data_IF_951822987229
#
_entry.id   IF_951822987229
#
_cell.length_a   1.000
_cell.length_b   1.000
_cell.length_c   1.000
_cell.angle_alpha   90.00
_cell.angle_beta   90.00
_cell.angle_gamma   90.00
#
_symmetry.space_group_name_H-M   'P 1'
#
loop_
_entity.id
_entity.type
_entity.pdbx_description
1 polymer ?
#
# COMPACT_ATOMS: atom_id res chain seq x y z
N UNK A 1 20.00 7.07 18.69
CA UNK A 1 18.84 7.71 17.66
C UNK A 1 18.65 6.68 16.46
N UNK A 2 17.15 6.30 16.12
CA UNK A 2 16.65 5.55 14.43
C UNK A 2 17.26 6.56 13.76
N UNK A 3 17.67 6.02 12.54
CA UNK A 3 18.82 6.69 11.66
C UNK A 3 17.49 6.95 10.73
N UNK A 4 17.84 8.34 9.97
CA UNK A 4 16.53 8.56 8.86
C UNK A 4 16.56 8.01 7.56
N UNK A 5 17.59 7.17 7.65
CA UNK A 5 17.68 6.36 6.27
C UNK A 5 17.08 5.14 6.70
N UNK A 6 17.24 4.44 8.12
CA UNK A 6 16.26 3.22 7.93
C UNK A 6 14.94 3.87 8.38
N UNK A 7 14.23 4.96 8.57
CA UNK A 7 13.32 5.21 8.71
C UNK A 7 12.35 5.14 6.93
N UNK A 8 12.96 6.01 6.02
CA UNK A 8 12.60 5.83 4.50
C UNK A 8 12.86 4.14 4.16
N UNK A 9 13.78 3.56 5.05
CA UNK A 9 13.84 2.22 4.24
C UNK A 9 12.61 1.81 4.79
N UNK A 10 12.05 1.87 5.84
CA UNK A 10 10.89 1.46 6.64
C UNK A 10 9.50 1.84 5.56
N UNK A 11 9.30 2.89 5.65
CA UNK A 11 8.38 3.54 5.04
C UNK A 11 8.02 2.82 3.56
N UNK A 12 9.42 2.87 3.18
CA UNK A 12 10.04 2.18 1.41
C UNK A 12 8.96 0.64 1.51
N UNK A 13 9.74 -0.16 2.54
CA UNK A 13 9.07 -1.62 2.53
C UNK A 13 7.66 -1.85 3.04
N UNK A 14 7.25 -0.94 4.18
CA UNK A 14 6.01 -0.67 3.82
C UNK A 14 4.89 -0.59 3.18
N UNK A 15 5.22 0.78 2.52
CA UNK A 15 4.13 0.93 1.21
C UNK A 15 4.25 0.03 0.09
N UNK A 16 5.49 -0.85 -0.39
CA UNK A 16 5.72 -1.47 -1.45
C UNK A 16 5.34 -2.50 -1.10
N UNK A 17 4.96 -3.45 0.02
CA UNK A 17 4.30 -4.77 0.97
C UNK A 17 3.19 -4.25 0.52
N UNK A 18 2.52 -3.30 0.90
CA UNK A 18 0.83 -3.05 0.82
C UNK A 18 0.40 -2.74 -0.83
N UNK A 19 1.44 -2.10 -1.36
CA UNK A 19 0.71 -2.04 -3.25
C UNK A 19 1.02 -3.39 -3.52
N UNK A 20 1.99 -4.41 -3.47
CA UNK A 20 1.90 -5.89 -3.64
C UNK A 20 0.80 -6.90 -3.28
N UNK A 21 0.62 -6.44 -2.20
CA UNK A 21 -1.15 -6.84 -1.76
C UNK A 21 -2.39 -6.61 -1.91
N UNK A 22 -2.49 -5.24 -2.78
CA UNK A 22 -3.55 -4.68 -3.10
C UNK A 22 -3.08 -5.32 -4.47
N UNK A 23 -2.54 -5.47 -5.21
CA UNK A 23 -2.53 -6.04 -6.74
C UNK A 23 -2.84 -7.76 -6.59
N UNK A 24 -2.52 -8.40 -5.32
CA UNK A 24 -2.58 -9.78 -5.27
C UNK A 24 -3.90 -10.15 -5.30
N UNK A 25 -4.58 -9.12 -4.28
CA UNK A 25 -6.16 -9.12 -4.08
C UNK A 25 -7.09 -8.68 -4.66
N UNK A 26 -6.26 -8.00 -5.87
CA UNK A 26 -6.95 -7.50 -7.20
C UNK A 26 -7.30 -8.48 -7.94
N UNK A 27 -6.72 -9.66 -8.34
CA UNK A 27 -6.77 -10.91 -8.86
C UNK A 27 -7.49 -11.53 -8.18
N UNK A 28 -8.43 -11.57 -6.85
CA UNK A 28 -8.84 -12.68 -6.21
C UNK A 28 -10.52 -12.01 -6.62
N UNK A 29 -11.58 -12.92 -6.57
CA UNK A 29 -12.64 -11.69 -6.46
C UNK A 29 -13.38 -11.98 -5.08
N UNK A 30 -11.97 -11.86 -3.63
CA UNK A 30 -13.27 -11.78 -2.43
C UNK A 30 -13.22 -9.73 -2.09
N UNK A 31 -13.93 -9.27 -3.01
CA UNK A 31 -13.92 -8.31 -3.02
C UNK A 31 -14.70 -7.46 -0.82
N UNK A 32 -14.93 -8.16 -0.46
CA UNK A 32 -15.14 -8.38 0.92
C UNK A 32 -13.99 -7.57 1.69
N UNK A 33 -12.61 -8.30 1.54
CA UNK A 33 -11.40 -7.43 2.17
C UNK A 33 -10.99 -6.41 1.21
N UNK A 34 -11.66 -5.88 0.33
CA UNK A 34 -11.28 -4.30 -0.19
C UNK A 34 -12.00 -3.39 0.25
N UNK A 35 -13.03 -4.22 1.43
CA UNK A 35 -13.78 -3.36 1.66
C UNK A 35 -13.34 -1.20 2.34
N UNK A 36 -13.41 -0.49 1.61
CA UNK A 36 -12.90 1.09 1.86
C UNK A 36 -11.76 0.98 0.88
N UNK A 37 -11.12 0.39 -0.08
CA UNK A 37 -10.48 0.70 -0.87
C UNK A 37 -11.01 0.94 -2.60
N UNK A 38 -10.46 2.43 -2.71
CA UNK A 38 -11.35 2.72 -4.53
C UNK A 38 -11.29 1.51 -5.30
N UNK A 39 -12.04 1.20 -5.92
CA UNK A 39 -11.94 -0.14 -7.26
C UNK A 39 -11.28 0.50 -8.30
N UNK A 40 -11.51 1.91 -8.77
CA UNK A 40 -10.70 2.66 -9.61
C UNK A 40 -8.79 2.13 -9.29
N UNK A 41 -8.54 2.84 -8.12
CA UNK A 41 -7.43 2.73 -7.72
C UNK A 41 -6.35 0.69 -7.92
N UNK A 42 -7.55 0.31 -7.50
CA UNK A 42 -7.47 -1.49 -7.49
C UNK A 42 -6.91 -1.66 -9.03
N UNK A 43 -8.06 -1.63 -9.80
CA UNK A 43 -7.75 -1.69 -11.16
C UNK A 43 -6.52 -0.86 -11.67
N UNK A 44 -5.80 0.11 -11.30
CA UNK A 44 -4.92 0.84 -11.67
C UNK A 44 -3.43 -0.25 -11.41
N UNK A 45 -3.37 -0.72 -9.69
CA UNK A 45 -2.77 -1.30 -9.44
C UNK A 45 -2.54 -2.72 -9.75
N UNK A 46 -3.65 -3.38 -10.30
CA UNK A 46 -3.47 -4.83 -11.54
C UNK A 46 -2.69 -4.79 -12.30
N UNK A 47 -3.24 -4.09 -12.93
CA UNK A 47 -1.89 -4.15 -14.61
C UNK A 47 -0.81 -3.47 -13.99
N UNK A 48 -0.52 -2.51 -12.89
CA UNK A 48 0.75 -2.26 -12.76
C UNK A 48 2.53 -3.37 -12.47
N UNK A 49 3.05 -3.26 -13.70
CA UNK A 49 4.38 -3.91 -13.52
C UNK A 49 5.25 -3.82 -12.11
N UNK A 50 6.04 -4.28 -11.38
CA UNK A 50 6.82 -4.19 -10.35
C UNK A 50 7.55 -2.89 -10.34
N UNK A 51 8.29 -2.40 -10.78
CA UNK A 51 9.35 -1.48 -11.34
C UNK A 51 8.67 -0.34 -11.12
N UNK A 52 7.33 0.04 -11.16
CA UNK A 52 6.34 1.11 -11.01
C UNK A 52 5.79 1.00 -10.02
N UNK A 53 5.22 -0.35 -9.61
CA UNK A 53 5.17 -0.21 -7.56
C UNK A 53 6.48 0.20 -6.80
N UNK A 54 7.57 0.08 -7.43
CA UNK A 54 8.58 0.10 -6.37
C UNK A 54 8.92 1.73 -6.45
N UNK A 55 8.77 2.55 -7.53
CA UNK A 55 8.82 3.75 -7.78
C UNK A 55 7.54 4.23 -7.02
N UNK A 56 6.37 3.90 -6.46
CA UNK A 56 5.67 4.16 -5.76
C UNK A 56 5.62 3.86 -4.52
N UNK A 57 6.36 3.00 -4.38
CA UNK A 57 6.86 3.32 -2.75
C UNK A 57 8.34 4.06 -2.40
N UNK A 58 9.00 4.39 -3.13
CA UNK A 58 10.26 5.27 -3.01
C UNK A 58 9.34 6.65 -2.42
N UNK A 59 8.70 7.37 -2.06
CA UNK A 59 8.01 7.87 -1.01
C UNK A 59 8.62 8.20 0.53
N UNK A 60 8.62 9.23 0.74
CA UNK A 60 9.02 9.99 2.16
C UNK A 60 7.84 9.48 2.82
N UNK A 61 6.66 9.31 2.35
CA UNK A 61 5.66 9.47 3.26
C UNK A 61 5.09 8.28 3.01
N UNK A 62 4.07 7.81 4.08
CA UNK A 62 3.37 6.41 3.98
C UNK A 62 2.02 6.91 3.15
N UNK A 63 2.07 5.43 2.19
CA UNK A 63 0.58 5.46 1.50
C UNK A 63 -0.58 4.84 2.21
N UNK A 64 -0.72 4.72 3.02
CA UNK A 64 -1.67 3.34 3.95
C UNK A 64 -1.66 4.66 5.37
N UNK A 65 -3.05 4.57 5.50
CA UNK A 65 -3.84 5.31 6.47
C UNK A 65 -4.49 4.31 7.57
N UNK A 66 -4.16 4.65 8.89
CA UNK A 66 -4.87 4.07 9.82
C UNK A 66 -6.27 4.39 9.54
N UNK A 67 -7.57 3.35 9.63
CA UNK A 67 -8.73 3.72 9.22
C UNK A 67 -9.44 4.01 10.85
N UNK A 68 -9.92 5.42 10.81
CA UNK A 68 -10.28 5.86 12.41
C UNK A 68 -10.86 5.05 13.13
N UNK A 69 -11.90 4.49 12.47
CA UNK A 69 -12.47 3.44 13.44
C UNK A 69 -11.93 2.21 14.14
N UNK A 70 -10.89 2.26 14.07
CA UNK A 70 -9.30 1.73 14.40
C UNK A 70 -8.95 1.94 15.71
N UNK A 71 -8.47 3.49 15.48
CA UNK A 71 -7.70 4.62 16.22
C UNK A 71 -8.61 5.20 17.41
N UNK A 72 -10.05 5.32 17.18
CA UNK A 72 -11.17 5.96 18.28
C UNK A 72 -11.48 4.39 18.93
N UNK A 73 -11.77 4.01 19.94
CA UNK A 73 -12.42 3.08 20.78
C UNK A 73 -14.07 3.63 20.82
#
# INVERSE_FOLDING_TARGET
>A
MYPVSSCLTDIHYLNLSYLLLLQRLSCTQENSLLAGVNFELLATIKDLPLPKLVSLAETNQLIITIRQEILLP
#
